data_IF_811489153441
#
_entry.id   IF_811489153441
#
_cell.length_a   1.000
_cell.length_b   1.000
_cell.length_c   1.000
_cell.angle_alpha   90.00
_cell.angle_beta   90.00
_cell.angle_gamma   90.00
#
_symmetry.space_group_name_H-M   'P 1'
#
loop_
_entity.id
_entity.type
_entity.pdbx_description
1 polymer ?
#
# COMPACT_ATOMS: atom_id res chain seq x y z
N UNK A 1 -17.57 18.38 -11.76
CA UNK A 1 -16.17 18.34 -11.37
C UNK A 1 -15.30 18.74 -12.60
N UNK A 2 -14.91 19.96 -12.90
CA UNK A 2 -13.62 20.23 -13.56
C UNK A 2 -12.83 19.20 -13.90
N UNK A 3 -12.40 18.89 -15.50
CA UNK A 3 -11.54 17.67 -15.91
C UNK A 3 -10.45 17.54 -14.98
N UNK A 4 -9.85 19.24 -14.93
CA UNK A 4 -8.53 19.36 -14.11
C UNK A 4 -8.13 18.75 -12.41
N UNK A 5 -9.65 18.98 -12.25
CA UNK A 5 -10.00 18.63 -10.64
C UNK A 5 -9.94 17.37 -10.23
N UNK A 6 -10.41 16.52 -11.40
CA UNK A 6 -10.58 14.50 -11.09
C UNK A 6 -9.06 14.13 -11.08
N UNK A 7 -8.33 15.03 -12.52
CA UNK A 7 -7.00 14.27 -12.95
C UNK A 7 -6.07 14.63 -11.57
N UNK A 8 -6.33 15.44 -10.63
CA UNK A 8 -5.81 16.08 -9.54
C UNK A 8 -5.63 15.08 -8.01
N UNK A 9 -7.28 14.75 -8.94
CA UNK A 9 -7.81 13.56 -7.49
C UNK A 9 -7.37 12.40 -7.67
N UNK A 10 -6.93 11.97 -9.02
CA UNK A 10 -6.43 10.64 -9.03
C UNK A 10 -4.92 10.50 -8.88
N UNK A 11 -4.45 11.90 -9.44
CA UNK A 11 -2.70 11.98 -8.79
C UNK A 11 -2.83 11.54 -7.35
N UNK A 12 -3.58 12.46 -6.81
CA UNK A 12 -3.18 12.28 -5.25
C UNK A 12 -3.50 10.53 -4.46
N UNK A 13 -4.42 10.24 -5.02
CA UNK A 13 -5.60 8.76 -4.79
C UNK A 13 -3.98 8.21 -4.91
N UNK A 14 -3.19 7.88 -6.35
CA UNK A 14 -2.34 7.05 -6.64
C UNK A 14 -1.27 7.19 -5.85
N UNK A 15 -0.71 8.37 -5.59
CA UNK A 15 0.80 8.33 -4.70
C UNK A 15 0.37 7.82 -3.10
N UNK A 16 -0.64 8.77 -2.67
CA UNK A 16 -1.11 8.29 -1.54
C UNK A 16 -1.25 6.92 -0.74
N UNK A 17 -1.60 6.13 -1.69
CA UNK A 17 -1.68 4.85 -1.43
C UNK A 17 -0.52 3.84 -2.00
N UNK A 18 0.61 4.68 -2.85
CA UNK A 18 1.36 4.10 -2.68
C UNK A 18 2.50 3.89 -1.19
N UNK A 19 2.29 5.51 -0.67
CA UNK A 19 3.42 5.77 0.75
C UNK A 19 1.88 5.06 1.97
N UNK A 20 1.12 4.80 1.61
CA UNK A 20 0.15 3.76 2.43
C UNK A 20 1.29 2.48 2.83
N UNK A 21 0.97 1.82 1.41
CA UNK A 21 1.92 0.40 1.39
C UNK A 21 2.91 0.36 1.71
N UNK A 22 3.96 0.96 1.54
CA UNK A 22 5.04 1.26 1.97
C UNK A 22 5.19 1.66 3.33
N UNK A 23 4.48 2.36 4.18
CA UNK A 23 4.41 2.25 5.48
C UNK A 23 3.64 1.15 6.13
N UNK A 24 2.84 0.49 5.55
CA UNK A 24 2.09 -0.68 6.13
C UNK A 24 3.41 -1.69 6.37
N UNK A 25 3.68 -2.12 4.63
CA UNK A 25 5.07 -3.05 4.72
C UNK A 25 6.35 -2.82 5.64
N UNK A 26 6.77 -1.41 5.64
CA UNK A 26 7.87 -0.78 6.10
C UNK A 26 8.05 -1.27 7.82
N UNK A 27 6.58 -0.60 8.12
CA UNK A 27 6.28 -0.83 9.47
C UNK A 27 6.18 -2.44 9.91
N UNK A 28 5.68 -3.47 8.84
CA UNK A 28 5.79 -4.94 9.18
C UNK A 28 7.45 -5.31 9.43
N UNK A 29 8.01 -4.44 8.58
CA UNK A 29 9.49 -4.91 8.39
C UNK A 29 10.37 -4.74 9.56
N UNK A 30 9.83 -3.70 9.95
CA UNK A 30 10.23 -2.49 11.10
C UNK A 30 10.71 -3.58 12.02
N UNK A 31 9.25 -3.71 12.98
CA UNK A 31 8.98 -4.77 13.91
C UNK A 31 9.29 -6.25 14.06
N UNK A 32 8.76 -6.57 12.63
CA UNK A 32 9.54 -8.28 12.65
C UNK A 32 11.33 -8.12 12.71
N UNK A 33 12.02 -7.27 12.34
CA UNK A 33 13.33 -7.46 12.65
C UNK A 33 13.74 -6.81 14.29
N UNK A 34 13.05 -6.01 14.56
CA UNK A 34 12.84 -5.29 15.74
C UNK A 34 12.94 -5.84 17.05
N UNK A 35 11.70 -6.61 17.12
CA UNK A 35 10.80 -7.31 18.22
C UNK A 35 11.60 -9.10 18.49
N UNK A 36 11.40 -9.59 19.85
CA UNK A 36 12.14 -10.62 20.29
C UNK A 36 11.59 -11.86 20.03
N UNK A 37 10.31 -11.66 19.43
CA UNK A 37 9.95 -13.26 18.55
C UNK A 37 8.57 -12.91 17.45
N UNK A 38 7.77 -13.83 16.63
CA UNK A 38 6.70 -13.29 15.97
C UNK A 38 5.51 -12.70 16.59
N UNK A 39 5.12 -13.27 17.88
CA UNK A 39 3.73 -12.42 18.66
C UNK A 39 4.34 -11.19 19.17
N UNK A 40 5.26 -10.61 19.39
CA UNK A 40 5.94 -9.47 19.87
C UNK A 40 5.79 -8.53 18.49
N UNK A 41 6.03 -9.26 17.41
CA UNK A 41 6.20 -8.00 15.94
C UNK A 41 5.02 -8.11 15.92
N UNK A 42 3.61 -9.11 15.67
CA UNK A 42 2.86 -9.03 15.48
C UNK A 42 1.84 -8.25 16.20
N UNK A 43 1.88 -7.87 17.34
CA UNK A 43 1.15 -7.11 18.40
C UNK A 43 1.58 -5.78 18.39
N UNK A 44 2.89 -5.49 18.34
CA UNK A 44 3.31 -4.13 18.45
C UNK A 44 3.06 -3.63 16.72
N UNK A 45 2.31 -4.50 15.95
CA UNK A 45 2.65 -3.81 14.30
C UNK A 45 1.15 -3.82 14.23
N UNK A 46 0.10 -4.69 14.76
CA UNK A 46 -1.42 -4.51 15.33
C UNK A 46 -1.56 -2.76 15.81
N UNK A 47 -0.79 -2.73 17.12
CA UNK A 47 -1.02 -1.60 17.99
C UNK A 47 -0.92 -0.14 17.06
N UNK A 48 0.28 -0.17 16.10
CA UNK A 48 0.14 0.89 15.51
C UNK A 48 -1.02 1.13 14.56
N UNK A 49 -1.46 0.05 14.06
CA UNK A 49 -2.15 0.32 12.95
C UNK A 49 -3.68 0.71 13.61
N UNK A 50 -4.05 0.53 14.83
CA UNK A 50 -5.11 0.52 15.42
C UNK A 50 -6.51 0.10 14.93
N UNK A 51 -6.62 -0.28 13.86
CA UNK A 51 -7.82 -1.44 12.56
C UNK A 51 -7.52 -2.49 12.75
N UNK A 52 -8.17 -3.19 12.89
CA UNK A 52 -8.41 -4.62 12.16
C UNK A 52 -7.33 -4.63 11.29
N UNK A 53 -6.12 -5.23 11.31
CA UNK A 53 -5.22 -5.84 10.05
C UNK A 53 -5.72 -6.43 9.06
N UNK A 54 -6.75 -7.31 8.83
CA UNK A 54 -7.19 -7.94 7.94
C UNK A 54 -8.24 -7.05 7.02
N UNK A 55 -8.77 -6.06 7.57
CA UNK A 55 -9.66 -5.06 7.11
C UNK A 55 -8.78 -4.20 6.33
N UNK A 56 -8.01 -3.69 7.17
CA UNK A 56 -6.73 -2.58 6.97
C UNK A 56 -5.77 -3.33 5.29
N UNK A 57 -5.48 -4.33 5.53
CA UNK A 57 -5.16 -5.66 4.28
C UNK A 57 -5.73 -5.14 2.73
N UNK A 58 -7.03 -5.55 3.54
CA UNK A 58 -7.87 -5.63 2.11
C UNK A 58 -8.13 -4.23 1.14
N UNK A 59 -7.94 -3.22 2.04
CA UNK A 59 -8.42 -1.74 1.78
C UNK A 59 -7.14 -1.47 1.30
N UNK A 60 -5.79 -2.15 1.53
CA UNK A 60 -4.67 -1.46 1.11
C UNK A 60 -4.87 -2.19 -0.50
N UNK A 61 -5.26 -3.73 -0.80
CA UNK A 61 -5.85 -4.27 -2.15
C UNK A 61 -5.93 -3.21 -2.64
N UNK A 62 -7.18 -2.93 -2.16
CA UNK A 62 -7.87 -2.00 -3.04
C UNK A 62 -7.58 -0.87 -3.85
N UNK A 63 -7.03 0.19 -2.64
CA UNK A 63 -6.34 1.72 -2.75
C UNK A 63 -4.90 0.91 -4.15
N UNK A 64 -4.13 -0.18 -4.14
CA UNK A 64 -2.93 -0.58 -4.90
C UNK A 64 -3.86 -0.57 -6.46
N UNK A 65 -4.98 -1.42 -6.40
CA UNK A 65 -5.55 -1.54 -7.77
C UNK A 65 -6.12 -0.39 -8.60
N UNK A 66 -6.45 1.09 -7.71
CA UNK A 66 -6.42 2.37 -8.04
C UNK A 66 -5.28 2.84 -8.48
N UNK A 67 -4.29 2.31 -7.68
CA UNK A 67 -2.75 3.43 -8.31
C UNK A 67 -2.45 2.49 -9.40
N UNK A 68 -2.82 1.73 -9.77
CA UNK A 68 -2.32 0.43 -10.89
C UNK A 68 -2.15 1.27 -12.26
N UNK A 69 -3.98 1.18 -11.97
CA UNK A 69 -4.35 1.89 -13.06
C UNK A 69 -4.35 3.19 -13.65
N UNK A 70 -4.21 3.77 -12.53
CA UNK A 70 -3.53 5.38 -12.94
C UNK A 70 -1.98 5.21 -13.30
N UNK A 71 -0.95 4.52 -12.68
CA UNK A 71 0.21 4.68 -13.01
C UNK A 71 0.57 3.69 -15.04
N UNK A 72 -0.66 2.77 -14.77
CA UNK A 72 -0.69 2.42 -16.42
C UNK A 72 -1.05 3.40 -17.38
N UNK A 73 -1.35 3.89 -17.20
CA UNK A 73 -2.45 4.70 -18.11
C UNK A 73 -0.93 5.78 -18.27
N UNK A 74 -0.39 6.58 -17.13
CA UNK A 74 0.35 7.64 -17.13
C UNK A 74 1.57 7.32 -17.95
N UNK A 75 2.02 8.46 -19.04
CA UNK A 75 3.27 8.42 -19.33
C UNK A 75 4.54 8.65 -18.92
N UNK A 76 5.73 8.42 -19.53
CA UNK A 76 6.98 8.10 -18.34
C UNK A 76 7.36 7.17 -17.97
N UNK A 77 8.87 6.85 -17.64
CA UNK A 77 9.31 5.61 -16.68
C UNK A 77 8.83 5.61 -15.35
N UNK A 78 8.95 6.62 -15.03
CA UNK A 78 8.75 6.61 -12.88
C UNK A 78 7.30 5.98 -13.00
N UNK A 79 6.31 6.01 -13.76
CA UNK A 79 4.71 5.81 -13.22
C UNK A 79 5.35 4.57 -13.75
N UNK A 80 5.70 3.54 -14.74
CA UNK A 80 5.76 2.40 -14.95
C UNK A 80 6.64 1.53 -14.00
N UNK A 81 7.72 1.95 -13.21
CA UNK A 81 8.33 1.48 -11.96
C UNK A 81 7.60 1.71 -10.70
N UNK A 82 6.96 2.85 -10.57
CA UNK A 82 5.74 2.79 -9.38
C UNK A 82 4.80 1.34 -9.39
N UNK A 83 4.04 1.18 -10.61
CA UNK A 83 3.08 0.18 -10.86
C UNK A 83 3.64 -1.24 -10.50
N UNK A 84 4.82 -1.66 -11.11
CA UNK A 84 5.40 -2.94 -11.03
C UNK A 84 5.60 -2.71 -9.33
N UNK A 85 6.25 -1.74 -8.46
CA UNK A 85 6.45 -1.73 -7.31
C UNK A 85 4.76 -1.98 -6.36
N UNK A 86 3.92 -1.36 -6.95
CA UNK A 86 2.43 -1.52 -6.52
C UNK A 86 1.83 -2.89 -6.59
N UNK A 87 2.54 -3.92 -7.71
CA UNK A 87 1.90 -4.95 -8.18
C UNK A 87 2.76 -6.00 -7.08
N UNK A 88 3.94 -5.51 -6.84
CA UNK A 88 4.67 -6.58 -5.53
C UNK A 88 4.23 -6.63 -4.57
N UNK A 89 3.93 -5.13 -4.45
CA UNK A 89 3.32 -4.68 -2.62
C UNK A 89 1.81 -5.53 -2.88
N UNK A 90 0.78 -5.35 -4.04
CA UNK A 90 -0.59 -6.35 -3.62
C UNK A 90 -0.36 -7.64 -3.82
N UNK A 91 0.98 -8.29 -4.23
CA UNK A 91 0.73 -9.91 -4.48
C UNK A 91 1.57 -10.17 -2.80
N UNK A 92 1.85 -9.42 -2.61
CA UNK A 92 2.66 -9.87 -1.08
C UNK A 92 1.43 -9.41 0.02
N UNK A 93 -0.10 -8.78 -0.42
CA UNK A 93 -0.61 -8.17 0.53
C UNK A 93 -1.78 -9.33 0.44
N UNK A 94 -1.66 -9.62 -0.97
CA UNK A 94 -2.90 -11.21 -1.15
C UNK A 94 -2.51 -12.05 -0.43
N UNK A 95 -1.08 -12.40 -0.45
CA UNK A 95 -0.28 -13.80 -0.02
C UNK A 95 -0.78 -13.45 1.68
N UNK A 96 -0.18 -12.38 2.39
CA UNK A 96 -0.26 -12.87 3.38
C UNK A 96 -1.99 -12.84 4.12
N UNK A 97 -3.17 -12.80 3.12
CA UNK A 97 -4.23 -13.35 3.86
C UNK A 97 -4.95 -14.71 3.38
N UNK A 98 -4.08 -15.43 2.55
CA UNK A 98 -4.02 -16.71 2.64
C UNK A 98 -3.27 -17.57 3.71
#
# INVERSE_FOLDING_TARGET
MSQKTSNSINIIVAYVSLILNLAYLGSWFYFSKNSTGFDEAKADFEGLWKVDVTYLTIALIILSIFSFIYFARTKGIVPKILMLVQIIIAGWLSWSLL
#
